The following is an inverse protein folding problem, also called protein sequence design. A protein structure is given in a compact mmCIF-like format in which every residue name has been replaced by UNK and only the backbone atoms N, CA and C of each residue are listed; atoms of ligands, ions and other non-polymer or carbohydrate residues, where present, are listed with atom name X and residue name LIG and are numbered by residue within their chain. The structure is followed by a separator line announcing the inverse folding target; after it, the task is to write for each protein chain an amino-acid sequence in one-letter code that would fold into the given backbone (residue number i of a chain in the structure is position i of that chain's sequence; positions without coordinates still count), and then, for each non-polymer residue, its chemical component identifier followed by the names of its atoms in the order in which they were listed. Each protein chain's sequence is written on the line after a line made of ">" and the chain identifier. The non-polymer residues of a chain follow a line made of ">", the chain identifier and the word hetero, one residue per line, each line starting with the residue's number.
data_IF_004040375290
#
_entry.id   IF_004040375290
#
_cell.length_a   1.000
_cell.length_b   1.000
_cell.length_c   1.000
_cell.angle_alpha   90.00
_cell.angle_beta   90.00
_cell.angle_gamma   90.00
#
_symmetry.space_group_name_H-M   'P 1'
#
loop_
_entity.id
_entity.type
_entity.pdbx_description
1 polymer ?
#
# COMPACT_ATOMS: atom_id res chain seq x y z
N UNK A 1 -20.95 -9.75 7.28
CA UNK A 1 -21.94 -9.40 6.25
C UNK A 1 -20.84 -9.49 5.32
N UNK A 2 -21.23 -10.77 4.50
CA UNK A 2 -20.90 -10.87 3.11
C UNK A 2 -20.18 -9.35 2.26
N UNK A 3 -19.15 -9.02 2.06
CA UNK A 3 -18.92 -8.02 1.36
C UNK A 3 -18.62 -9.21 0.05
N UNK A 4 -19.99 -8.82 -0.67
CA UNK A 4 -20.02 -8.98 -2.30
C UNK A 4 -19.77 -7.40 -2.84
N UNK A 5 -18.41 -7.01 -2.84
CA UNK A 5 -17.74 -5.89 -3.47
C UNK A 5 -17.96 -6.30 -4.99
N UNK A 6 -17.96 -5.34 -5.89
CA UNK A 6 -17.95 -5.51 -7.36
C UNK A 6 -16.89 -6.00 -7.88
N UNK A 7 -16.92 -6.86 -8.93
CA UNK A 7 -15.22 -7.26 -9.02
C UNK A 7 -14.77 -6.44 -10.21
N UNK A 8 -13.50 -5.46 -9.24
CA UNK A 8 -12.83 -4.84 -9.62
C UNK A 8 -11.36 -5.04 -10.71
N UNK A 9 -10.36 -5.15 -9.82
CA UNK A 9 -9.17 -5.65 -9.52
C UNK A 9 -9.12 -7.33 -9.60
N UNK A 10 -10.06 -7.72 -8.15
CA UNK A 10 -10.22 -9.10 -7.80
C UNK A 10 -11.75 -9.45 -7.74
N UNK A 11 -11.50 -10.90 -7.50
CA UNK A 11 -13.23 -11.60 -7.36
C UNK A 11 -12.98 -11.92 -6.13
N UNK A 12 -14.36 -11.66 -5.80
CA UNK A 12 -14.83 -12.34 -4.13
C UNK A 12 -13.94 -13.71 -3.76
N UNK A 13 -13.84 -15.07 -4.88
CA UNK A 13 -12.67 -15.72 -4.52
C UNK A 13 -11.47 -16.10 -4.66
N UNK A 14 -11.00 -14.54 -5.13
CA UNK A 14 -9.18 -14.12 -4.98
C UNK A 14 -9.23 -13.42 -3.55
N UNK A 15 -10.22 -12.65 -3.19
CA UNK A 15 -10.26 -11.98 -2.13
C UNK A 15 -10.01 -13.25 -0.59
N UNK A 16 -11.11 -14.25 -0.82
CA UNK A 16 -10.83 -14.80 0.18
C UNK A 16 -9.87 -15.89 0.08
N UNK A 17 -9.46 -16.11 -0.86
CA UNK A 17 -7.88 -16.68 -0.80
C UNK A 17 -6.72 -15.84 -0.42
N UNK A 18 -6.40 -14.42 -1.00
CA UNK A 18 -5.85 -13.47 -0.42
C UNK A 18 -5.90 -13.56 1.04
N UNK A 19 -6.69 -13.70 1.70
CA UNK A 19 -7.28 -13.38 3.40
C UNK A 19 -7.10 -15.14 3.57
N UNK A 20 -6.55 -16.18 2.87
CA UNK A 20 -6.56 -17.78 3.92
C UNK A 20 -7.86 -18.40 4.19
N UNK A 21 -8.74 -17.87 3.46
CA UNK A 21 -10.25 -18.03 4.08
C UNK A 21 -10.82 -19.35 2.67
N UNK A 22 -9.61 -19.30 2.01
CA UNK A 22 -10.14 -20.31 0.38
C UNK A 22 -8.51 -20.67 0.33
N UNK A 23 -8.27 -22.41 -0.04
CA UNK A 23 -7.10 -22.95 -0.78
C UNK A 23 -7.36 -23.59 -1.91
N UNK A 24 -6.47 -23.13 -2.54
CA UNK A 24 -6.53 -24.16 -4.14
C UNK A 24 -5.67 -25.37 -4.18
N UNK A 25 -5.74 -26.37 -5.17
CA UNK A 25 -4.61 -26.94 -5.44
C UNK A 25 -3.63 -26.60 -5.88
N UNK A 26 -2.52 -26.97 -6.00
CA UNK A 26 -1.55 -26.35 -6.15
C UNK A 26 -1.07 -26.19 -7.98
N UNK A 27 -1.58 -26.69 -8.61
CA UNK A 27 -2.44 -26.21 -10.21
C UNK A 27 -2.80 -25.04 -10.10
N UNK A 28 -4.16 -24.99 -9.63
CA UNK A 28 -4.92 -24.04 -9.65
C UNK A 28 -4.56 -22.87 -8.73
N UNK A 29 -3.82 -23.09 -7.87
CA UNK A 29 -2.73 -21.98 -7.21
C UNK A 29 -2.42 -20.84 -8.45
N UNK A 30 -1.29 -21.65 -8.48
CA UNK A 30 -0.60 -20.86 -10.05
C UNK A 30 -1.11 -20.08 -10.79
N UNK A 31 -2.11 -20.34 -11.56
CA UNK A 31 -3.48 -19.99 -12.41
C UNK A 31 -3.79 -18.70 -11.94
N UNK A 32 -4.36 -18.91 -10.74
CA UNK A 32 -5.13 -17.73 -10.13
C UNK A 32 -4.16 -16.68 -9.12
N UNK A 33 -2.67 -16.84 -9.06
CA UNK A 33 -1.77 -15.72 -8.82
C UNK A 33 -1.26 -15.17 -10.08
N UNK A 34 -1.35 -16.25 -10.96
CA UNK A 34 -0.86 -15.41 -12.31
C UNK A 34 -2.07 -14.32 -13.19
N UNK A 35 -3.45 -14.69 -12.76
CA UNK A 35 -4.49 -14.08 -12.66
C UNK A 35 -4.59 -12.95 -12.26
N UNK A 36 -4.00 -12.83 -11.16
CA UNK A 36 -3.76 -11.94 -9.66
C UNK A 36 -3.36 -10.72 -10.15
N UNK A 37 -1.68 -11.46 -10.76
CA UNK A 37 -0.89 -10.20 -11.44
C UNK A 37 -1.09 -9.63 -12.56
N UNK A 38 -1.87 -9.96 -13.41
CA UNK A 38 -2.19 -9.93 -14.71
C UNK A 38 -3.07 -8.55 -14.65
N UNK A 39 -4.21 -9.06 -13.84
CA UNK A 39 -5.07 -7.83 -13.32
C UNK A 39 -4.77 -6.87 -12.54
N UNK A 40 -4.11 -7.18 -11.77
CA UNK A 40 -3.17 -5.72 -11.25
C UNK A 40 -2.27 -4.76 -12.28
N UNK A 41 -1.42 -5.49 -13.23
CA UNK A 41 -0.95 -4.50 -13.92
C UNK A 41 -1.99 -3.87 -14.77
N UNK A 42 -2.48 -4.65 -15.53
CA UNK A 42 -4.23 -4.13 -16.02
C UNK A 42 -4.90 -3.14 -15.32
N UNK A 43 -5.17 -3.09 -14.68
CA UNK A 43 -5.74 -2.23 -13.59
C UNK A 43 -5.07 -1.03 -13.19
N UNK A 44 -3.76 -0.81 -13.23
CA UNK A 44 -2.94 0.30 -13.66
C UNK A 44 -3.00 1.22 -14.72
N UNK A 45 -3.18 -0.09 -15.70
CA UNK A 45 -3.26 0.68 -17.22
C UNK A 45 -4.50 1.38 -17.42
N UNK A 46 -5.73 1.03 -16.51
CA UNK A 46 -6.96 1.08 -16.70
C UNK A 46 -6.85 2.72 -15.68
N UNK A 47 -6.45 2.63 -14.96
CA UNK A 47 -6.39 3.87 -13.62
C UNK A 47 -5.59 5.20 -14.63
N UNK A 48 -4.50 4.79 -15.19
CA UNK A 48 -4.05 5.90 -16.42
C UNK A 48 -5.03 6.41 -17.07
N UNK A 49 -5.59 5.18 -17.62
CA UNK A 49 -6.73 5.60 -18.53
C UNK A 49 -7.63 6.97 -18.22
N UNK A 50 -8.13 5.89 -16.80
CA UNK A 50 -9.50 7.23 -16.02
C UNK A 50 -8.80 8.61 -15.84
N UNK A 51 -7.63 8.59 -15.35
CA UNK A 51 -7.00 9.50 -15.33
C UNK A 51 -7.01 10.57 -16.37
N UNK A 52 -6.97 10.19 -17.46
CA UNK A 52 -6.71 11.16 -18.86
C UNK A 52 -8.00 10.96 -19.52
N UNK A 53 -9.27 10.16 -18.98
CA UNK A 53 -10.46 10.38 -19.93
C UNK A 53 -11.82 11.09 -19.44
N UNK A 54 -11.98 10.70 -18.25
CA UNK A 54 -12.70 11.34 -16.73
C UNK A 54 -12.88 12.81 -16.61
N UNK A 55 -13.81 13.03 -16.61
CA UNK A 55 -13.79 14.60 -16.00
C UNK A 55 -13.35 14.66 -14.98
N UNK A 56 -13.28 15.59 -14.25
CA UNK A 56 -12.45 16.26 -12.66
C UNK A 56 -14.08 15.70 -11.64
N UNK A 57 -15.06 15.80 -11.75
CA UNK A 57 -16.36 15.62 -11.52
C UNK A 57 -16.77 14.35 -11.60
N UNK A 58 -16.23 13.24 -12.48
CA UNK A 58 -16.56 11.77 -12.47
C UNK A 58 -15.48 11.55 -11.27
N UNK A 59 -14.16 11.97 -11.46
CA UNK A 59 -13.13 11.30 -10.61
C UNK A 59 -13.38 11.33 -9.51
N UNK A 60 -13.85 12.94 -8.65
CA UNK A 60 -14.44 13.56 -7.65
C UNK A 60 -15.61 12.44 -7.03
N UNK A 61 -16.74 12.18 -8.05
CA UNK A 61 -17.64 10.80 -7.43
C UNK A 61 -17.47 9.97 -7.21
N UNK A 62 -16.53 9.00 -8.21
CA UNK A 62 -15.74 7.61 -8.35
C UNK A 62 -14.87 8.09 -6.81
N UNK A 63 -14.47 8.75 -6.48
CA UNK A 63 -13.44 8.73 -4.94
C UNK A 63 -14.12 8.78 -3.95
N UNK A 64 -14.87 10.27 -4.02
CA UNK A 64 -15.74 10.62 -2.90
C UNK A 64 -17.09 10.00 -2.28
N UNK A 65 -17.81 9.62 -3.11
CA UNK A 65 -19.08 8.73 -2.85
C UNK A 65 -18.81 6.89 -3.22
N UNK A 66 -18.37 6.83 -2.33
CA UNK A 66 -18.07 5.66 -1.67
C UNK A 66 -19.52 4.90 -1.19
N UNK A 67 -20.12 3.87 -2.03
CA UNK A 67 -22.02 4.08 -1.89
C UNK A 67 -22.17 3.71 -0.15
N UNK A 68 -21.14 3.64 0.62
CA UNK A 68 -21.05 3.01 2.15
C UNK A 68 -21.08 4.26 2.99
N UNK A 69 -20.22 5.57 2.25
CA UNK A 69 -19.91 6.44 3.07
C UNK A 69 -20.84 7.87 3.25
N UNK A 70 -21.28 8.07 4.48
CA UNK A 70 -22.87 8.72 4.84
C UNK A 70 -22.40 10.35 5.00
N UNK A 71 -22.76 11.22 4.04
CA UNK A 71 -22.55 12.66 3.50
C UNK A 71 -22.55 13.64 4.91
N UNK A 72 -21.19 13.38 5.69
CA UNK A 72 -20.80 14.04 7.01
C UNK A 72 -19.43 14.18 7.39
N UNK A 73 -18.76 13.05 7.34
CA UNK A 73 -17.40 12.64 8.06
C UNK A 73 -16.50 12.70 6.93
N UNK A 74 -15.68 13.30 7.85
CA UNK A 74 -14.00 14.00 6.96
C UNK A 74 -13.57 13.09 6.16
N UNK A 75 -12.78 13.02 5.16
CA UNK A 75 -12.67 12.28 3.98
C UNK A 75 -11.32 11.50 5.16
N UNK A 76 -11.65 10.19 5.37
CA UNK A 76 -10.56 9.48 5.88
C UNK A 76 -10.31 8.50 4.93
N UNK A 77 -8.82 9.14 4.13
CA UNK A 77 -8.19 8.28 3.37
C UNK A 77 -8.04 6.88 3.48
N UNK A 78 -8.84 5.93 2.83
CA UNK A 78 -8.90 4.84 3.13
C UNK A 78 -7.74 4.32 2.94
N UNK A 79 -6.89 2.96 4.35
CA UNK A 79 -5.59 2.65 4.34
C UNK A 79 -5.46 1.85 2.84
N UNK A 80 -6.09 1.76 1.90
CA UNK A 80 -5.79 1.15 0.31
C UNK A 80 -5.23 2.52 -0.15
N UNK A 81 -5.42 3.57 0.25
CA UNK A 81 -4.40 4.50 -0.45
C UNK A 81 -2.88 4.59 -0.33
N UNK A 82 -2.90 4.45 0.40
CA UNK A 82 -1.19 3.91 1.25
C UNK A 82 -1.11 2.88 0.84
N UNK A 83 -1.44 1.65 0.97
CA UNK A 83 -1.00 0.92 0.18
C UNK A 83 -0.51 0.78 -1.41
N UNK A 84 -1.54 1.53 -2.20
CA UNK A 84 -1.38 2.01 -3.27
C UNK A 84 0.25 2.29 -3.36
N UNK A 85 0.69 3.55 -2.82
CA UNK A 85 1.84 4.28 -2.66
C UNK A 85 3.03 3.56 -1.65
N UNK A 86 2.73 2.54 -1.21
CA UNK A 86 3.61 1.34 -0.89
C UNK A 86 3.97 0.26 -1.75
N UNK A 87 3.05 -0.17 -2.70
CA UNK A 87 3.20 -0.93 -4.03
C UNK A 87 3.62 -0.60 -4.94
N UNK A 88 3.71 1.03 -5.38
CA UNK A 88 4.60 1.54 -6.30
C UNK A 88 5.94 1.68 -5.91
N UNK A 89 6.20 2.26 -4.51
CA UNK A 89 7.85 2.11 -3.93
C UNK A 89 8.20 0.54 -4.22
N UNK A 90 7.66 -0.74 -3.55
CA UNK A 90 8.05 -2.01 -3.98
C UNK A 90 8.17 -2.54 -5.49
N UNK A 91 7.67 -1.88 -6.13
CA UNK A 91 7.81 -1.91 -7.48
C UNK A 91 8.93 -1.93 -8.20
N UNK A 92 9.50 -0.24 -7.46
CA UNK A 92 10.65 0.47 -7.83
C UNK A 92 11.91 0.26 -6.95
N UNK A 93 11.38 -0.70 -6.08
CA UNK A 93 12.52 -0.54 -4.95
C UNK A 93 14.32 -0.72 -5.41
N UNK A 94 14.11 -1.28 -6.08
CA UNK A 94 15.55 -1.41 -6.54
C UNK A 94 16.11 -0.41 -7.32
N UNK A 95 15.59 0.22 -8.23
CA UNK A 95 16.03 1.50 -8.38
C UNK A 95 16.20 2.81 -7.68
N UNK A 96 15.19 2.77 -6.27
CA UNK A 96 15.10 3.09 -5.09
C UNK A 96 16.67 3.52 -4.32
N UNK A 97 16.64 1.63 -3.85
CA UNK A 97 17.68 1.08 -3.47
C UNK A 97 19.31 2.10 -4.27
N UNK A 98 19.47 2.49 -5.00
CA UNK A 98 21.05 2.69 -5.82
C UNK A 98 20.40 4.36 -6.32
N UNK A 99 19.90 5.26 -5.50
CA UNK A 99 19.78 6.58 -5.66
C UNK A 99 20.48 6.98 -5.33
N UNK A 100 20.99 8.47 -5.78
CA UNK A 100 21.13 9.56 -4.89
C UNK A 100 20.88 9.63 -3.63
N UNK A 101 20.02 9.41 -3.14
CA UNK A 101 19.41 9.28 -1.56
C UNK A 101 18.15 8.46 -1.94
N UNK A 102 17.71 8.01 -0.47
CA UNK A 102 16.24 7.62 0.20
C UNK A 102 14.96 7.97 -0.41
N UNK A 103 14.06 8.03 -0.65
CA UNK A 103 12.90 8.70 -1.95
C UNK A 103 12.90 9.09 -3.05
N UNK A 104 14.23 9.48 -3.51
CA UNK A 104 14.41 9.71 -4.52
C UNK A 104 13.71 9.49 -5.82
N UNK A 105 13.26 8.07 -5.83
CA UNK A 105 12.86 7.71 -7.44
C UNK A 105 11.33 7.98 -6.68
N UNK A 106 10.71 7.87 -5.80
CA UNK A 106 9.03 8.26 -4.95
C UNK A 106 9.03 9.53 -5.03
N UNK A 107 9.96 10.72 -5.37
CA UNK A 107 9.79 11.84 -5.17
C UNK A 107 9.55 12.17 -6.79
N UNK A 108 10.26 12.20 -7.63
CA UNK A 108 10.07 11.95 -9.05
C UNK A 108 8.94 10.96 -9.43
N UNK A 109 8.05 10.31 -8.91
CA UNK A 109 6.93 9.86 -8.98
C UNK A 109 5.50 10.70 -8.80
N UNK A 110 5.76 10.99 -7.76
CA UNK A 110 4.73 12.25 -7.11
C UNK A 110 4.76 13.25 -7.53
N UNK A 111 5.97 14.05 -7.92
CA UNK A 111 6.40 15.19 -8.98
C UNK A 111 5.02 15.56 -10.30
N UNK A 112 5.81 14.34 -10.73
CA UNK A 112 5.45 13.74 -12.16
C UNK A 112 3.24 13.56 -11.98
N UNK A 113 3.26 12.93 -10.93
CA UNK A 113 1.64 12.81 -10.71
C UNK A 113 1.07 14.36 -10.55
N UNK A 114 1.55 14.84 -9.61
CA UNK A 114 1.04 15.82 -9.43
C UNK A 114 1.30 17.44 -10.16
N UNK A 115 2.38 17.35 -11.14
CA UNK A 115 2.62 18.08 -12.27
C UNK A 115 1.47 17.47 -13.41
N UNK A 116 0.93 16.30 -13.86
CA UNK A 116 0.10 16.11 -14.54
C UNK A 116 -1.54 16.20 -13.91
N UNK A 117 -1.55 16.71 -12.26
CA UNK A 117 -3.02 16.62 -12.25
C UNK A 117 -2.90 18.34 -12.12
N UNK A 118 -2.56 18.64 -11.97
CA UNK A 118 -2.34 20.51 -12.58
C UNK A 118 -2.71 21.12 -13.95
N UNK A 119 -2.26 20.21 -15.05
CA UNK A 119 -1.97 20.18 -16.26
C UNK A 119 -3.78 20.05 -16.66
N UNK A 120 -4.74 18.91 -15.78
CA UNK A 120 -5.47 18.15 -15.78
C UNK A 120 -6.60 19.55 -15.26
N UNK A 121 -6.25 19.84 -14.22
CA UNK A 121 -7.17 21.00 -13.94
C UNK A 121 -6.94 22.51 -14.41
N UNK A 122 -5.95 22.46 -15.49
CA UNK A 122 -6.26 23.51 -15.97
C UNK A 122 -5.09 24.91 -15.75
N UNK A 123 -4.15 24.51 -14.51
CA UNK A 123 -3.91 25.35 -13.75
C UNK A 123 -1.81 25.15 -13.87
N UNK A 124 -1.91 26.14 -14.67
CA UNK A 124 -0.29 26.84 -14.47
C UNK A 124 0.47 26.34 -13.11
N UNK A 125 1.74 25.89 -13.33
CA UNK A 125 3.03 25.80 -12.37
C UNK A 125 4.02 26.59 -13.00
N UNK A 126 5.14 26.63 -11.81
CA UNK A 126 6.28 26.98 -12.65
C UNK A 126 7.55 26.27 -11.74
N UNK A 127 7.23 25.61 -10.47
CA UNK A 127 7.75 24.39 -10.32
C UNK A 127 7.02 24.50 -9.50
N UNK A 128 6.72 22.43 -9.19
CA UNK A 128 6.50 21.53 -8.49
C UNK A 128 7.53 21.08 -7.59
N UNK A 129 7.91 21.02 -6.19
CA UNK A 129 8.99 20.32 -5.13
C UNK A 129 7.98 19.53 -3.96
N UNK A 130 8.62 18.42 -4.40
CA UNK A 130 9.08 17.28 -3.29
C UNK A 130 9.81 16.58 -3.07
N UNK A 131 10.05 16.66 -1.52
CA UNK A 131 10.98 15.76 -1.24
C UNK A 131 10.84 15.18 0.27
N UNK A 132 11.00 13.99 0.14
CA UNK A 132 10.92 12.85 1.03
C UNK A 132 12.29 12.70 1.97
N UNK A 133 12.13 12.36 3.27
CA UNK A 133 12.88 12.32 3.97
C UNK A 133 12.92 10.68 4.52
N UNK A 134 13.30 9.77 4.13
CA UNK A 134 13.89 8.81 4.82
C UNK A 134 14.97 8.50 5.55
N UNK A 135 15.06 7.63 6.90
CA UNK A 135 15.97 7.22 7.97
C UNK A 135 15.62 6.14 8.02
N UNK A 136 16.24 4.72 6.86
CA UNK A 136 16.33 3.49 7.53
C UNK A 136 16.83 3.12 8.69
N UNK A 137 16.25 2.15 9.56
CA UNK A 137 16.95 1.24 10.81
C UNK A 137 17.61 0.75 10.07
N UNK A 138 17.59 -0.33 11.08
CA UNK A 138 18.62 -1.96 11.28
C UNK A 138 17.56 -2.45 10.71
N UNK A 139 18.00 -3.40 9.83
CA UNK A 139 17.10 -4.86 9.23
C UNK A 139 16.43 -5.57 10.41
N UNK A 140 15.00 -5.71 10.23
CA UNK A 140 14.45 -6.60 11.27
C UNK A 140 14.86 -7.92 11.86
N UNK A 141 15.18 -8.85 10.79
CA UNK A 141 15.80 -10.29 11.32
C UNK A 141 16.99 -9.20 12.25
N UNK A 142 17.60 -9.28 11.46
CA UNK A 142 19.29 -8.47 12.40
C UNK A 142 18.34 -8.02 14.16
N UNK A 143 17.56 -7.63 14.17
CA UNK A 143 16.74 -6.83 15.33
C UNK A 143 16.67 -7.54 16.18
N UNK A 144 16.01 -8.70 15.43
CA UNK A 144 15.45 -9.47 16.40
C UNK A 144 16.04 -11.05 16.26
N UNK A 145 17.46 -10.66 16.13
CA UNK A 145 18.42 -11.37 16.55
C UNK A 145 19.74 -11.01 17.47
N UNK A 146 19.57 -9.61 17.48
CA UNK A 146 20.64 -9.29 18.52
C UNK A 146 19.83 -8.41 19.40
N UNK A 147 18.60 -8.18 20.02
CA UNK A 147 18.10 -7.31 20.84
C UNK A 147 16.98 -8.31 21.46
N UNK A 148 16.79 -8.02 22.60
CA UNK A 148 15.05 -8.61 23.40
C UNK A 148 14.14 -7.89 22.94
N UNK A 149 13.42 -8.57 22.18
CA UNK A 149 11.88 -8.50 22.09
C UNK A 149 11.45 -6.95 23.02
N UNK A 150 11.53 -7.54 24.43
CA UNK A 150 10.87 -6.66 25.35
C UNK A 150 11.21 -5.02 24.87
N UNK A 151 12.34 -5.17 25.04
CA UNK A 151 13.19 -3.94 24.72
C UNK A 151 13.12 -2.87 23.54
N UNK A 152 12.77 -3.51 22.92
CA UNK A 152 12.40 -2.96 21.62
C UNK A 152 11.05 -1.59 21.56
N UNK A 153 11.08 -0.83 20.76
CA UNK A 153 9.82 -0.16 21.02
C UNK A 153 8.37 -0.77 19.99
N UNK A 154 7.53 -0.73 20.88
CA UNK A 154 6.15 -1.26 20.06
C UNK A 154 5.71 -1.12 18.86
N UNK A 155 6.34 -0.22 18.08
CA UNK A 155 6.23 0.73 16.39
C UNK A 155 7.00 -0.61 15.90
N UNK A 156 8.51 -1.14 16.40
CA UNK A 156 9.62 -1.74 15.66
C UNK A 156 8.92 -3.27 15.79
N UNK A 157 8.19 -3.11 16.99
CA UNK A 157 7.77 -5.09 17.23
C UNK A 157 6.58 -5.19 16.00
N UNK A 158 5.84 -4.23 15.75
CA UNK A 158 4.76 -4.10 14.95
C UNK A 158 4.99 -4.11 13.59
N UNK A 159 6.45 -3.53 12.85
CA UNK A 159 6.76 -4.03 11.85
C UNK A 159 7.62 -4.88 11.75
N UNK A 160 7.96 -5.56 12.89
CA UNK A 160 8.62 -7.15 12.76
C UNK A 160 7.39 -7.98 12.91
N UNK A 161 5.82 -7.88 13.27
CA UNK A 161 5.05 -8.45 13.01
C UNK A 161 4.19 -8.83 11.69
N UNK A 162 4.14 -7.61 11.07
CA UNK A 162 3.90 -6.78 9.88
C UNK A 162 4.85 -7.67 8.59
N UNK A 163 5.99 -7.49 8.63
CA UNK A 163 7.06 -8.25 7.88
C UNK A 163 7.04 -9.77 7.98
N UNK A 164 6.60 -10.51 9.06
CA UNK A 164 6.23 -11.60 9.45
C UNK A 164 7.85 -12.24 10.14
N UNK A 165 8.52 -11.61 10.31
CA UNK A 165 9.94 -11.88 11.64
C UNK A 165 9.30 -12.42 12.60
N UNK A 166 8.21 -12.06 13.86
CA UNK A 166 7.95 -12.50 14.58
C UNK A 166 6.49 -13.16 14.59
N UNK A 167 6.02 -13.95 15.49
CA UNK A 167 4.12 -14.43 15.61
C UNK A 167 3.75 -13.64 16.59
N UNK A 168 2.32 -13.66 16.02
CA UNK A 168 1.60 -12.86 17.33
C UNK A 168 1.88 -13.41 18.40
N UNK A 169 2.12 -14.46 18.88
CA UNK A 169 1.95 -14.86 20.42
C UNK A 169 3.62 -13.72 21.12
N UNK A 170 4.98 -14.35 19.99
CA UNK A 170 6.17 -13.50 20.02
C UNK A 170 5.78 -12.08 20.55
N UNK A 171 5.29 -11.80 19.76
CA UNK A 171 4.32 -10.00 19.98
C UNK A 171 3.46 -9.69 21.05
N UNK A 172 2.64 -10.74 21.25
CA UNK A 172 2.33 -10.48 22.72
C UNK A 172 2.60 -10.65 24.01
N UNK A 173 3.43 -11.60 23.53
CA UNK A 173 4.73 -11.89 24.98
C UNK A 173 5.59 -10.43 25.05
N UNK A 174 6.06 -10.09 24.04
CA UNK A 174 7.04 -9.25 24.16
C UNK A 174 6.08 -8.00 24.73
N UNK A 175 4.68 -7.65 23.94
CA UNK A 175 4.37 -6.28 24.70
C UNK A 175 4.08 -6.59 26.36
N UNK A 176 3.55 -7.64 26.74
CA UNK A 176 3.46 -8.10 28.10
C UNK A 176 4.48 -7.62 29.24
N UNK A 177 5.54 -8.39 28.87
CA UNK A 177 6.77 -8.35 29.15
C UNK A 177 7.04 -7.05 29.49
N UNK A 178 7.44 -6.10 28.65
CA UNK A 178 7.03 -4.84 28.57
C UNK A 178 5.94 -4.03 29.88
N UNK A 179 5.24 -3.97 29.42
CA UNK A 179 4.07 -3.16 30.54
C UNK A 179 4.16 -3.89 32.07
N UNK A 180 4.99 -4.98 32.21
CA UNK A 180 5.43 -5.30 33.94
C UNK A 180 6.72 -4.55 34.11
N UNK A 181 7.62 -4.40 33.26
CA UNK A 181 9.16 -3.34 33.56
C UNK A 181 8.93 -1.66 33.55
#
# INVERSE_FOLDING_TARGET
>A
MSEDRPAALLTNAQRAYLRGEKDYRPSVERDVKKRIRNRLHAGVLDLSLAFQQLSLEEIDTALSESPDFDKGDTLEVPPAFFDVIGLIYLVDRRQELNGPHEGWFMETKVETGIERAFGKIGVSYSMIDVEIDIERGQDLENLAEEETLADLPINTLKQMLFADVIDEEEFAKATLEKSES
#
